data_IF_684607768528
#
_entry.id   IF_684607768528
#
_cell.length_a   1.000
_cell.length_b   1.000
_cell.length_c   1.000
_cell.angle_alpha   90.00
_cell.angle_beta   90.00
_cell.angle_gamma   90.00
#
_symmetry.space_group_name_H-M   'P 1'
#
loop_
_entity.id
_entity.type
_entity.pdbx_description
1 polymer ?
#
# COMPACT_ATOMS: atom_id res chain seq x y z
N UNK A 1 -6.31 7.84 20.44
CA UNK A 1 -5.81 8.13 19.38
C UNK A 1 -7.25 7.26 18.56
N UNK A 2 -7.40 7.96 17.23
CA UNK A 2 -8.51 7.60 16.44
C UNK A 2 -8.39 6.11 15.97
N UNK A 3 -9.21 5.45 15.27
CA UNK A 3 -9.24 4.45 14.43
C UNK A 3 -8.13 4.63 12.99
N UNK A 4 -7.63 3.29 12.36
CA UNK A 4 -6.95 3.64 11.69
C UNK A 4 -7.71 3.91 10.27
N UNK A 5 -6.97 4.96 9.48
CA UNK A 5 -7.79 4.85 7.77
C UNK A 5 -6.85 4.98 6.78
N UNK A 6 -7.63 4.25 5.97
CA UNK A 6 -6.57 4.20 5.02
C UNK A 6 -8.37 3.92 3.73
N UNK A 7 -8.03 5.20 3.10
CA UNK A 7 -9.35 5.32 1.70
C UNK A 7 -9.31 4.06 0.69
N UNK A 8 -10.31 3.13 0.64
CA UNK A 8 -10.77 2.29 -0.15
C UNK A 8 -10.55 0.69 0.56
N UNK A 9 -9.93 1.12 1.84
CA UNK A 9 -9.89 -0.20 2.31
C UNK A 9 -10.66 -0.26 3.52
N UNK A 10 -10.71 0.82 4.33
CA UNK A 10 -11.70 0.47 5.51
C UNK A 10 -12.20 2.08 5.50
N UNK A 11 -13.23 2.25 4.42
CA UNK A 11 -14.21 3.80 4.50
C UNK A 11 -15.23 3.33 5.59
N UNK A 12 -15.72 2.52 5.99
CA UNK A 12 -16.72 2.68 6.95
C UNK A 12 -16.48 3.63 8.26
N UNK A 13 -15.56 3.19 8.63
CA UNK A 13 -14.31 3.99 9.56
C UNK A 13 -14.85 4.89 9.50
N UNK A 14 -15.05 5.71 8.79
CA UNK A 14 -15.45 7.19 8.23
C UNK A 14 -17.05 7.59 9.05
N UNK A 15 -17.52 6.44 8.56
CA UNK A 15 -19.15 6.79 8.80
C UNK A 15 -19.56 6.80 10.58
N UNK A 16 -18.94 6.27 11.58
CA UNK A 16 -18.47 6.47 12.93
C UNK A 16 -18.52 7.79 13.53
N UNK A 17 -19.51 7.91 14.39
CA UNK A 17 -19.23 9.14 14.95
C UNK A 17 -17.59 9.50 15.68
N UNK A 18 -16.43 9.08 15.13
CA UNK A 18 -15.03 9.47 15.79
C UNK A 18 -14.86 10.82 15.46
N UNK A 19 -14.86 12.14 15.88
CA UNK A 19 -13.93 12.98 15.20
C UNK A 19 -12.38 13.16 15.26
N UNK A 20 -11.73 11.94 15.12
CA UNK A 20 -10.33 11.30 15.10
C UNK A 20 -10.20 10.58 14.45
N UNK A 21 -9.13 10.88 13.24
CA UNK A 21 -8.32 9.20 12.36
C UNK A 21 -7.26 9.51 12.53
N UNK A 22 -6.70 8.12 12.46
CA UNK A 22 -4.90 7.61 12.40
C UNK A 22 -4.77 7.36 10.73
N UNK A 23 -4.09 8.72 10.00
CA UNK A 23 -3.81 8.14 8.46
C UNK A 23 -3.18 7.28 8.69
N UNK A 24 -3.01 5.93 8.34
CA UNK A 24 -2.25 4.58 7.60
C UNK A 24 -0.98 4.95 7.06
N UNK A 25 0.16 4.64 7.35
CA UNK A 25 1.63 4.95 6.74
C UNK A 25 1.60 4.25 5.32
N UNK A 26 2.50 5.04 4.55
CA UNK A 26 2.72 4.81 2.76
C UNK A 26 2.78 3.90 2.76
N UNK A 27 3.61 2.47 3.81
CA UNK A 27 3.16 1.12 3.43
C UNK A 27 2.94 0.69 4.15
N UNK A 28 2.04 0.97 5.10
CA UNK A 28 0.76 0.41 5.23
C UNK A 28 -0.46 0.34 4.48
N UNK A 29 -0.47 1.50 3.99
CA UNK A 29 -1.50 1.45 2.38
C UNK A 29 -1.75 0.53 1.32
N UNK A 30 0.07 0.51 0.98
CA UNK A 30 0.48 -0.45 0.14
C UNK A 30 0.47 -1.78 0.86
N UNK A 31 0.72 -2.24 1.77
CA UNK A 31 0.41 -3.67 2.12
C UNK A 31 -1.03 -4.22 2.64
N UNK A 32 -1.89 -3.04 2.65
CA UNK A 32 -3.47 -3.22 2.94
C UNK A 32 -3.89 -3.50 1.62
N UNK A 33 -3.52 -2.90 0.68
CA UNK A 33 -3.85 -2.33 -0.72
C UNK A 33 -3.52 -4.00 -1.58
N UNK A 34 -2.54 -4.66 -1.10
CA UNK A 34 -1.80 -6.11 -1.82
C UNK A 34 -2.72 -7.34 -1.34
N UNK A 35 -2.95 -7.12 0.11
CA UNK A 35 -3.82 -8.25 0.79
C UNK A 35 -5.40 -7.89 0.66
N UNK A 36 -6.07 -7.00 0.54
CA UNK A 36 -7.20 -6.70 0.17
C UNK A 36 -7.61 -7.26 -1.86
N UNK A 37 -6.73 -6.77 -2.60
CA UNK A 37 -6.60 -7.12 -3.64
C UNK A 37 -6.52 -8.34 -4.39
N UNK A 38 -5.97 -9.40 -3.73
CA UNK A 38 -5.42 -10.78 -4.21
C UNK A 38 -5.61 -11.53 -3.34
N UNK A 39 -5.98 -11.29 -1.94
CA UNK A 39 -6.92 -12.20 -0.89
C UNK A 39 -8.11 -11.49 -0.58
N UNK A 40 -8.56 -10.60 -0.08
CA UNK A 40 -10.16 -10.62 0.44
C UNK A 40 -11.30 -10.34 -0.40
N UNK A 41 -10.70 -9.45 -1.18
CA UNK A 41 -11.72 -9.35 -2.64
C UNK A 41 -12.40 -10.20 -3.21
N UNK A 42 -11.05 -11.36 -3.04
CA UNK A 42 -11.38 -12.51 -3.74
C UNK A 42 -11.94 -13.72 -3.48
N UNK A 43 -12.07 -13.32 -1.90
CA UNK A 43 -12.66 -14.25 -1.03
C UNK A 43 -11.71 -15.19 -0.54
N UNK A 44 -10.33 -15.09 -0.58
CA UNK A 44 -9.34 -15.85 -0.90
C UNK A 44 -8.89 -15.94 0.96
N UNK A 45 -8.63 -17.61 1.33
CA UNK A 45 -8.24 -17.26 2.56
C UNK A 45 -6.57 -17.36 2.70
N UNK A 46 -6.43 -15.86 3.40
CA UNK A 46 -4.64 -15.64 3.41
C UNK A 46 -4.04 -16.97 4.73
N UNK A 47 -2.82 -17.68 4.21
CA UNK A 47 -2.35 -18.50 5.42
C UNK A 47 -1.73 -17.36 5.90
N UNK A 48 -0.62 -16.97 5.28
CA UNK A 48 0.33 -16.21 5.42
C UNK A 48 0.92 -14.82 4.60
N UNK A 49 1.06 -13.90 5.39
CA UNK A 49 1.64 -12.59 4.16
C UNK A 49 3.26 -12.38 5.08
N UNK A 50 3.92 -11.95 3.76
CA UNK A 50 5.29 -11.69 4.37
C UNK A 50 5.68 -10.51 3.45
N UNK A 51 6.21 -9.50 4.27
CA UNK A 51 6.85 -8.12 3.90
C UNK A 51 7.97 -7.61 3.86
N UNK A 52 8.72 -7.12 3.14
CA UNK A 52 10.08 -6.78 2.93
C UNK A 52 9.94 -4.51 2.68
N UNK A 53 9.79 -4.09 3.34
CA UNK A 53 10.07 -3.09 3.30
C UNK A 53 11.63 -2.16 3.34
N UNK A 54 11.71 -1.75 2.03
CA UNK A 54 13.22 -1.61 1.14
C UNK A 54 12.91 0.12 0.98
N UNK A 55 13.64 0.57 2.28
CA UNK A 55 13.35 2.10 2.84
C UNK A 55 14.22 3.13 1.93
N UNK A 56 13.87 4.16 1.40
CA UNK A 56 14.49 4.99 1.11
C UNK A 56 15.31 5.59 1.70
N UNK A 57 16.52 6.30 1.94
CA UNK A 57 16.77 7.27 3.15
C UNK A 57 16.63 8.40 3.61
N UNK A 58 16.13 9.38 2.98
CA UNK A 58 14.94 9.92 3.69
C UNK A 58 14.27 10.57 2.63
N UNK A 59 13.23 11.18 3.35
CA UNK A 59 12.08 11.70 2.95
C UNK A 59 12.37 13.20 1.69
N UNK A 60 11.67 13.38 1.27
CA UNK A 60 12.09 14.10 -0.10
C UNK A 60 12.55 15.33 0.52
N UNK A 61 11.65 15.94 1.71
CA UNK A 61 12.21 17.61 2.77
C UNK A 61 12.97 17.06 3.59
N UNK A 62 13.77 16.09 3.82
CA UNK A 62 14.34 15.81 5.13
C UNK A 62 15.95 15.47 4.36
N UNK A 63 16.58 16.34 5.16
CA UNK A 63 17.89 16.29 4.62
C UNK A 63 19.25 15.65 5.84
N UNK A 64 18.48 15.45 7.10
CA UNK A 64 19.28 14.92 8.21
C UNK A 64 19.55 14.00 8.60
N UNK A 65 19.53 13.02 7.54
CA UNK A 65 19.70 11.45 8.15
C UNK A 65 20.52 10.96 6.68
N UNK A 66 21.82 10.72 7.01
CA UNK A 66 22.49 10.08 5.63
C UNK A 66 22.42 9.03 6.11
N UNK A 67 22.61 8.10 5.04
CA UNK A 67 22.79 6.44 5.59
C UNK A 67 23.78 5.98 4.27
N UNK A 68 24.65 5.51 4.57
CA UNK A 68 26.18 5.62 3.95
C UNK A 68 26.38 3.77 3.31
N UNK A 69 25.29 2.82 3.64
CA UNK A 69 25.08 1.35 4.00
C UNK A 69 23.45 0.92 4.25
N UNK A 70 23.34 -0.46 4.14
CA UNK A 70 21.81 -0.39 4.25
C UNK A 70 21.95 -1.13 5.86
N UNK A 71 20.61 -0.58 6.42
CA UNK A 71 20.86 -0.51 8.05
C UNK A 71 19.07 -1.22 8.12
N UNK A 72 19.59 -2.49 8.48
CA UNK A 72 18.24 -3.45 9.04
C UNK A 72 17.36 -2.67 10.29
N UNK A 73 16.06 -2.30 10.44
CA UNK A 73 14.97 -2.05 11.11
C UNK A 73 15.28 -2.80 12.18
N UNK A 74 15.37 -2.91 13.71
CA UNK A 74 14.72 -3.46 14.51
C UNK A 74 12.95 -4.08 14.43
N UNK A 75 12.94 -5.25 15.14
CA UNK A 75 11.77 -5.65 14.84
C UNK A 75 11.04 -5.38 16.36
N UNK A 76 9.84 -4.24 16.29
CA UNK A 76 9.75 -3.78 17.22
C UNK A 76 8.55 -4.48 18.50
N UNK A 77 8.13 -5.94 17.85
CA UNK A 77 7.38 -6.88 18.14
C UNK A 77 7.42 -8.35 17.56
N UNK A 78 7.57 -9.27 17.81
CA UNK A 78 7.71 -10.41 17.74
C UNK A 78 6.71 -11.09 16.50
N UNK A 79 5.43 -10.75 17.08
CA UNK A 79 4.43 -11.32 16.21
C UNK A 79 4.53 -10.37 14.67
N UNK A 80 4.59 -9.40 14.51
CA UNK A 80 4.40 -8.93 13.83
C UNK A 80 5.81 -7.91 12.54
N UNK A 81 6.80 -8.03 13.80
CA UNK A 81 8.19 -7.79 12.86
C UNK A 81 8.51 -6.18 13.00
N UNK A 82 7.60 -5.10 12.14
CA UNK A 82 7.79 -4.16 12.34
C UNK A 82 5.99 -3.46 12.47
N UNK A 83 5.78 -2.52 12.45
CA UNK A 83 4.60 -1.70 12.98
C UNK A 83 3.75 -1.75 11.51
N UNK A 84 4.42 -1.86 10.23
CA UNK A 84 3.51 -2.09 9.04
C UNK A 84 2.66 -3.37 9.01
N UNK A 85 2.81 -4.39 9.07
CA UNK A 85 2.41 -5.57 9.14
C UNK A 85 1.01 -5.27 10.63
N UNK A 86 1.91 -4.94 11.92
CA UNK A 86 0.75 -5.06 12.74
C UNK A 86 -0.44 -3.50 12.65
N UNK A 87 0.11 -2.43 12.05
CA UNK A 87 -1.06 -1.36 11.54
C UNK A 87 -1.95 -2.16 10.19
N UNK A 88 -1.67 -2.92 9.46
CA UNK A 88 -2.02 -3.62 8.76
C UNK A 88 -3.40 -4.24 9.04
N UNK A 89 -2.72 -5.55 9.86
CA UNK A 89 -3.37 -6.32 11.06
C UNK A 89 -4.60 -5.36 11.73
N UNK A 90 -4.43 -4.43 12.35
CA UNK A 90 -5.40 -3.42 13.12
C UNK A 90 -6.44 -2.73 11.95
N UNK A 91 -6.22 -2.28 10.93
CA UNK A 91 -6.98 -2.06 9.63
C UNK A 91 -8.05 -3.06 9.47
N UNK A 92 -7.79 -4.09 9.20
CA UNK A 92 -8.72 -5.28 9.34
C UNK A 92 -9.38 -5.79 10.01
N UNK A 93 -8.68 -5.95 11.36
CA UNK A 93 -9.00 -6.14 12.51
C UNK A 93 -10.88 -5.15 12.95
N UNK A 94 -10.58 -3.93 12.56
CA UNK A 94 -12.07 -3.09 12.60
C UNK A 94 -13.29 -3.71 11.49
N UNK A 95 -13.18 -5.20 10.83
CA UNK A 95 -13.56 -5.42 9.73
C UNK A 95 -13.80 -6.59 10.65
N UNK A 96 -13.39 -6.94 11.46
CA UNK A 96 -13.38 -8.69 11.92
C UNK A 96 -12.98 -9.18 11.42
N UNK A 97 -11.81 -9.26 10.81
CA UNK A 97 -10.84 -9.86 9.38
C UNK A 97 -9.46 -10.10 10.60
N UNK A 98 -9.19 -11.23 10.79
CA UNK A 98 -7.60 -11.46 11.71
C UNK A 98 -6.79 -11.76 10.65
N UNK A 99 -5.62 -11.60 10.63
CA UNK A 99 -4.51 -11.58 9.08
C UNK A 99 -3.57 -12.39 10.16
N UNK A 100 -2.20 -13.18 9.69
CA UNK A 100 -1.01 -13.94 9.72
C UNK A 100 -0.18 -12.51 8.89
N UNK A 101 0.18 -11.43 9.06
CA UNK A 101 0.80 -10.72 8.74
C UNK A 101 2.16 -10.86 9.29
N UNK A 102 3.44 -10.63 8.92
CA UNK A 102 4.83 -10.04 9.26
C UNK A 102 5.21 -9.18 8.20
N UNK A 103 6.30 -7.93 8.69
CA UNK A 103 7.20 -6.90 8.17
C UNK A 103 8.27 -7.00 8.83
N UNK A 104 9.51 -6.86 7.35
CA UNK A 104 10.45 -6.34 8.59
C UNK A 104 11.47 -4.95 7.35
N UNK A 105 12.33 -4.28 7.90
CA UNK A 105 12.11 -3.38 6.91
C UNK A 105 14.03 -3.09 7.10
N UNK A 106 14.20 -2.61 5.48
CA UNK A 106 15.42 -2.27 5.57
C UNK A 106 15.65 -0.69 4.91
N UNK A 107 16.60 -0.09 5.39
CA UNK A 107 16.81 1.52 5.43
C UNK A 107 18.24 1.54 4.37
N UNK A 108 17.81 1.69 3.19
CA UNK A 108 19.06 2.09 2.00
C UNK A 108 19.43 3.54 1.93
N UNK A 109 20.54 3.57 0.92
CA UNK A 109 21.18 4.89 1.03
C UNK A 109 20.29 5.21 -1.12
N UNK A 110 19.27 5.20 -0.82
CA UNK A 110 18.54 5.15 -2.10
C UNK A 110 17.42 6.65 -1.88
N UNK A 111 17.22 7.24 -3.07
CA UNK A 111 16.33 7.73 -2.96
C UNK A 111 14.82 7.45 -4.52
N UNK A 112 14.04 9.00 -4.05
CA UNK A 112 12.73 8.54 -4.83
C UNK A 112 11.53 7.91 -3.81
N UNK A 113 10.92 6.25 -4.04
CA UNK A 113 10.25 5.63 -3.62
C UNK A 113 10.87 4.44 -3.06
N UNK A 114 10.14 4.02 -1.75
CA UNK A 114 10.12 3.00 -0.98
C UNK A 114 9.64 1.66 -2.36
N UNK A 115 10.38 0.49 -2.16
CA UNK A 115 10.68 -0.82 -2.63
C UNK A 115 9.71 -1.72 -1.40
N UNK A 116 8.78 -2.46 -2.13
CA UNK A 116 8.29 -3.49 -1.03
C UNK A 116 8.46 -4.47 -1.59
N UNK A 117 9.09 -5.44 -0.56
CA UNK A 117 9.07 -7.24 -1.76
C UNK A 117 7.70 -7.66 -0.79
N UNK A 118 6.89 -8.82 -1.62
CA UNK A 118 5.50 -9.40 -0.49
C UNK A 118 5.82 -10.64 -1.03
N UNK A 119 5.29 -11.60 -0.24
CA UNK A 119 4.98 -13.36 -0.40
C UNK A 119 3.94 -13.24 0.57
N UNK A 120 2.47 -13.77 -0.04
CA UNK A 120 0.87 -14.12 -0.15
C UNK A 120 0.83 -15.68 -0.02
N UNK A 121 1.41 -16.29 0.75
CA UNK A 121 0.54 -17.78 0.88
C UNK A 121 -1.06 -18.02 1.13
N UNK A 122 -1.68 -18.55 0.41
CA UNK A 122 -2.93 -18.85 0.47
C UNK A 122 -3.68 -20.54 1.17
N UNK A 123 -4.28 -21.30 1.36
CA UNK A 123 -5.14 -22.36 1.79
C UNK A 123 -5.10 -22.52 0.11
N UNK A 124 -5.60 -22.15 -0.79
CA UNK A 124 -5.90 -22.91 -2.08
C UNK A 124 -4.57 -22.35 -3.00
N UNK A 125 -4.36 -23.45 -3.80
CA UNK A 125 -3.47 -22.88 -5.56
C UNK A 125 -4.08 -22.08 -6.13
N UNK A 126 -3.19 -21.16 -6.60
CA UNK A 126 -3.33 -20.07 -7.55
C UNK A 126 -2.88 -20.33 -9.06
N UNK A 127 -3.72 -19.76 -9.87
CA UNK A 127 -3.38 -19.13 -10.98
C UNK A 127 -2.32 -18.01 -11.05
N UNK A 128 -1.36 -18.30 -12.61
CA UNK A 128 -0.70 -16.28 -12.98
C UNK A 128 -1.68 -15.51 -13.45
N UNK A 129 -2.60 -16.17 -14.25
CA UNK A 129 -3.62 -15.60 -15.39
C UNK A 129 -4.72 -14.44 -14.22
N UNK A 130 -5.17 -15.20 -13.47
CA UNK A 130 -6.39 -14.77 -12.05
C UNK A 130 -5.77 -13.84 -11.00
N UNK A 131 -4.41 -14.07 -10.89
CA UNK A 131 -3.51 -12.94 -10.09
C UNK A 131 -3.55 -11.37 -11.34
N UNK A 132 -3.23 -11.36 -12.35
CA UNK A 132 -3.75 -10.80 -13.44
C UNK A 132 -4.66 -9.76 -13.67
N UNK A 133 -5.76 -10.98 -13.66
CA UNK A 133 -7.29 -10.09 -13.55
C UNK A 133 -7.31 -9.64 -12.08
N UNK A 134 -6.82 -10.12 -10.95
CA UNK A 134 -7.13 -9.47 -9.70
C UNK A 134 -6.65 -8.08 -9.51
N UNK A 135 -5.14 -8.20 -10.24
CA UNK A 135 -4.57 -6.69 -10.14
C UNK A 135 -5.44 -5.74 -11.22
N UNK A 136 -5.64 -6.00 -12.58
CA UNK A 136 -6.41 -5.39 -13.57
C UNK A 136 -7.88 -4.66 -13.04
N UNK A 137 -8.26 -5.42 -12.07
CA UNK A 137 -9.50 -4.46 -11.81
C UNK A 137 -9.40 -3.79 -10.45
N UNK A 138 -8.27 -3.88 -9.71
CA UNK A 138 -7.57 -3.57 -8.53
C UNK A 138 -8.19 -1.85 -8.97
N UNK A 139 -8.65 -0.99 -7.45
CA UNK A 139 -8.98 0.63 -7.76
C UNK A 139 -7.78 1.04 -6.99
N UNK A 140 -6.67 0.81 -6.05
CA UNK A 140 -5.65 1.26 -5.83
C UNK A 140 -4.42 0.55 -6.04
N UNK A 141 -4.54 -0.11 -7.05
CA UNK A 141 -2.88 -0.61 -7.15
C UNK A 141 -2.78 -0.51 -8.39
N UNK A 142 -1.43 0.40 -8.73
CA UNK A 142 -1.27 -0.03 -10.64
C UNK A 142 -0.37 -0.80 -10.69
N UNK A 143 -0.13 -0.60 -12.28
CA UNK A 143 0.67 -1.79 -12.65
C UNK A 143 1.60 -0.70 -13.79
N UNK A 144 2.75 -1.66 -13.68
CA UNK A 144 4.36 -1.02 -14.29
C UNK A 144 5.31 -1.86 -15.33
N UNK A 145 5.76 -2.01 -15.89
CA UNK A 145 6.93 -2.91 -17.18
C UNK A 145 8.21 -1.87 -16.36
N UNK A 146 8.33 -0.75 -15.91
CA UNK A 146 9.46 -0.12 -15.28
C UNK A 146 9.68 -1.13 -13.70
N UNK A 147 11.16 -1.51 -14.39
CA UNK A 147 11.45 -2.47 -12.83
C UNK A 147 12.51 -1.63 -11.90
N UNK A 148 12.26 0.19 -12.08
CA UNK A 148 13.26 0.96 -11.64
C UNK A 148 12.29 2.42 -11.05
N UNK A 149 12.46 2.01 -9.30
CA UNK A 149 11.47 3.14 -8.59
C UNK A 149 11.78 4.66 -9.73
N UNK A 150 13.31 5.10 -10.35
CA UNK A 150 13.69 6.02 -11.00
C UNK A 150 12.49 6.47 -11.83
N UNK A 151 12.11 5.66 -12.67
CA UNK A 151 11.65 5.78 -14.36
C UNK A 151 10.52 5.63 -13.39
N UNK A 152 9.96 4.97 -12.76
CA UNK A 152 8.34 5.02 -12.02
C UNK A 152 7.81 6.70 -11.66
N UNK A 153 9.05 6.84 -10.33
CA UNK A 153 8.98 8.70 -10.15
C UNK A 153 8.84 9.16 -11.18
N UNK A 154 9.64 9.35 -12.23
CA UNK A 154 10.05 10.47 -13.33
C UNK A 154 8.77 9.97 -14.37
N UNK A 155 7.63 9.21 -14.03
CA UNK A 155 6.52 8.92 -15.25
C UNK A 155 5.62 10.26 -14.67
N UNK A 156 5.06 10.22 -12.92
CA UNK A 156 5.08 11.32 -12.31
C UNK A 156 5.41 12.69 -12.15
N UNK A 157 6.37 12.64 -12.17
CA UNK A 157 7.04 14.64 -12.88
C UNK A 157 6.95 14.83 -14.02
N UNK A 158 6.60 13.98 -14.99
CA UNK A 158 6.62 14.50 -16.48
C UNK A 158 5.19 15.01 -16.93
N UNK A 159 4.48 13.90 -16.24
CA UNK A 159 2.99 14.05 -16.52
C UNK A 159 2.39 15.58 -15.79
N UNK A 160 3.27 16.21 -14.79
CA UNK A 160 2.83 17.29 -14.04
C UNK A 160 2.19 17.40 -12.54
N UNK A 161 2.57 15.47 -12.34
CA UNK A 161 2.03 15.44 -11.02
C UNK A 161 2.98 15.84 -9.79
N UNK A 162 4.00 16.49 -10.10
CA UNK A 162 5.29 16.68 -8.88
C UNK A 162 5.63 15.85 -8.85
N UNK A 163 5.49 14.31 -9.11
CA UNK A 163 6.25 13.21 -8.79
C UNK A 163 5.23 12.10 -7.59
N UNK A 164 4.01 13.14 -7.50
CA UNK A 164 2.99 12.25 -6.89
C UNK A 164 1.92 11.20 -7.77
N UNK A 165 2.28 10.49 -7.10
CA UNK A 165 0.96 8.92 -8.29
C UNK A 165 -0.02 9.24 -7.27
N UNK A 166 -1.18 9.27 -7.80
CA UNK A 166 -2.45 8.85 -6.36
C UNK A 166 -2.19 7.50 -6.76
N UNK A 167 -2.08 6.78 -6.41
CA UNK A 167 -2.41 4.70 -6.13
C UNK A 167 -1.52 4.49 -4.36
N UNK A 168 -2.13 3.44 -3.51
CA UNK A 168 -1.20 2.76 -2.40
C UNK A 168 -0.23 1.93 -3.09
N UNK A 169 0.04 1.58 -4.75
CA UNK A 169 1.14 0.85 -4.44
C UNK A 169 0.86 0.46 -5.84
N UNK A 170 2.24 0.43 -6.53
CA UNK A 170 2.75 0.09 -8.07
C UNK A 170 3.57 -0.99 -8.37
N UNK A 171 2.52 -2.49 -8.88
CA UNK A 171 3.03 -3.48 -8.84
C UNK A 171 3.99 -3.77 -10.25
N UNK A 172 5.18 -4.29 -9.80
CA UNK A 172 6.25 -4.52 -11.03
C UNK A 172 6.01 -5.72 -11.95
N UNK A 173 5.44 -5.97 -12.77
CA UNK A 173 4.28 -7.30 -13.19
C UNK A 173 5.60 -8.03 -13.29
N UNK A 174 6.38 -7.80 -14.26
CA UNK A 174 7.50 -8.69 -14.53
C UNK A 174 8.21 -9.45 -13.17
N UNK A 175 7.73 -8.71 -11.85
CA UNK A 175 8.46 -9.72 -10.90
C UNK A 175 7.66 -10.39 -10.17
N UNK A 176 6.21 -10.93 -10.59
CA UNK A 176 5.54 -11.36 -9.97
C UNK A 176 5.60 -12.99 -10.29
N UNK A 177 5.62 -13.90 -8.93
CA UNK A 177 5.42 -15.34 -9.56
C UNK A 177 4.68 -15.74 -8.90
N UNK A 178 4.13 -16.74 -9.36
CA UNK A 178 2.99 -17.45 -8.98
C UNK A 178 3.97 -19.31 -9.03
N UNK A 179 3.58 -19.56 -7.74
CA UNK A 179 3.81 -21.32 -7.19
C UNK A 179 3.00 -21.73 -5.96
N UNK A 180 2.27 -22.36 -7.24
CA UNK A 180 1.35 -23.86 -6.26
C UNK A 180 0.39 -22.55 -5.47
N UNK A 181 0.51 -22.45 -3.93
CA UNK A 181 -0.14 -21.72 -2.96
C UNK A 181 0.29 -20.25 -2.83
N UNK A 182 1.66 -20.07 -3.49
CA UNK A 182 2.49 -18.85 -3.18
C UNK A 182 2.59 -17.94 -3.99
N UNK A 183 2.38 -16.67 -3.75
CA UNK A 183 2.32 -15.00 -4.84
C UNK A 183 3.57 -14.57 -4.16
N UNK A 184 4.42 -14.32 -5.14
CA UNK A 184 5.78 -13.46 -4.75
C UNK A 184 5.64 -12.32 -6.07
N UNK A 185 5.90 -10.76 -5.25
CA UNK A 185 6.00 -10.21 -6.09
C UNK A 185 6.97 -8.96 -5.36
N UNK A 186 7.45 -7.49 -6.44
CA UNK A 186 7.66 -6.36 -6.25
C UNK A 186 6.83 -5.40 -6.69
N UNK A 187 7.19 -4.20 -5.68
CA UNK A 187 5.70 -3.15 -5.80
C UNK A 187 6.75 -1.94 -5.10
N UNK A 188 6.26 -1.01 -6.13
CA UNK A 188 6.77 0.69 -5.16
C UNK A 188 5.71 1.10 -4.55
N UNK A 189 6.12 1.69 -3.60
CA UNK A 189 5.58 2.90 -2.80
C UNK A 189 5.46 4.10 -3.08
N UNK A 190 3.78 5.05 -3.69
CA UNK A 190 4.05 6.12 -3.92
C UNK A 190 4.36 7.29 -3.05
N UNK A 191 5.23 6.87 -1.86
CA UNK A 191 4.78 7.72 -0.34
C UNK A 191 3.94 9.24 -0.61
N UNK A 192 4.08 10.36 -1.42
CA UNK A 192 3.98 11.30 -1.77
C UNK A 192 2.35 10.98 -2.27
N UNK A 193 1.86 10.06 -2.73
CA UNK A 193 0.92 10.26 -3.23
C UNK A 193 -0.68 9.51 -2.41
N UNK A 194 -0.28 8.45 -1.93
CA UNK A 194 -1.26 7.59 -1.55
C UNK A 194 -1.96 7.78 0.16
N UNK A 195 -1.12 8.11 0.67
CA UNK A 195 -1.67 8.59 2.11
C UNK A 195 -2.50 10.26 1.86
N UNK A 196 -2.24 11.00 0.87
CA UNK A 196 -2.96 11.91 0.47
C UNK A 196 -4.24 11.40 0.16
N UNK A 197 -4.42 10.98 -0.69
CA UNK A 197 -5.93 10.48 -0.62
C UNK A 197 -6.65 9.92 0.70
N UNK A 198 -6.04 9.55 1.28
CA UNK A 198 -6.90 9.00 2.64
C UNK A 198 -7.20 10.43 3.03
N UNK A 199 -5.92 11.23 3.57
CA UNK A 199 -5.90 12.66 4.16
C UNK A 199 -7.27 13.34 3.67
N UNK A 200 -7.60 13.97 2.43
CA UNK A 200 -8.22 13.88 1.43
C UNK A 200 -9.68 13.41 1.84
N UNK A 201 -9.99 12.39 1.82
CA UNK A 201 -11.27 11.76 1.94
C UNK A 201 -11.77 11.88 3.20
N UNK A 202 -10.95 11.50 4.53
CA UNK A 202 -11.14 11.95 5.88
C UNK A 202 -11.60 13.92 5.74
N UNK A 203 -11.30 14.73 5.03
CA UNK A 203 -11.28 15.87 4.97
C UNK A 203 -12.78 16.35 4.41
N UNK A 204 -12.75 15.45 3.25
CA UNK A 204 -14.06 16.04 2.65
C UNK A 204 -15.31 15.47 3.23
N UNK A 205 -15.39 13.69 4.09
CA UNK A 205 -16.15 13.35 4.53
C UNK A 205 -16.70 14.37 5.94
N UNK A 206 -15.87 14.75 6.46
CA UNK A 206 -15.88 16.02 7.82
C UNK A 206 -17.16 16.79 7.00
N UNK A 207 -16.72 17.76 5.91
CA UNK A 207 -17.44 18.60 5.34
C UNK A 207 -18.82 18.16 4.67
N UNK A 208 -19.05 16.87 3.53
CA UNK A 208 -20.03 16.95 2.96
C UNK A 208 -20.67 15.25 3.30
N UNK A 209 -20.35 14.85 4.64
CA UNK A 209 -21.20 13.85 4.96
C UNK A 209 -21.87 12.64 4.45
N UNK A 210 -22.91 13.13 3.40
CA UNK A 210 -23.79 11.91 3.05
C UNK A 210 -23.11 11.96 1.23
N UNK A 211 -22.77 12.97 0.69
CA UNK A 211 -21.97 13.19 -0.75
C UNK A 211 -20.62 12.82 -0.95
N UNK A 212 -20.10 12.62 0.48
CA UNK A 212 -18.27 12.58 0.18
C UNK A 212 -17.80 11.27 -0.72
N UNK A 213 -18.64 10.44 -0.89
CA UNK A 213 -17.87 9.54 -2.13
C UNK A 213 -18.06 9.86 -3.32
N UNK A 214 -18.94 10.51 -3.67
CA UNK A 214 -18.92 11.04 -5.24
C UNK A 214 -18.51 12.43 -5.10
N UNK A 215 -17.95 13.22 -3.98
CA UNK A 215 -16.68 14.36 -4.45
C UNK A 215 -15.79 13.78 -4.26
N UNK A 216 -15.68 12.45 -4.12
CA UNK A 216 -14.32 11.94 -4.33
C UNK A 216 -14.01 11.19 -5.17
N UNK A 217 -15.05 10.97 -6.76
CA UNK A 217 -14.72 10.59 -7.68
C UNK A 217 -14.24 11.65 -8.47
N UNK A 218 -13.86 12.76 -8.00
CA UNK A 218 -12.95 13.91 -8.90
C UNK A 218 -11.27 13.26 -9.10
N UNK A 219 -11.25 12.68 -8.22
CA UNK A 219 -9.93 11.75 -8.03
C UNK A 219 -9.95 10.69 -8.94
N UNK A 220 -11.05 10.21 -9.99
CA UNK A 220 -10.75 8.68 -10.88
C UNK A 220 -9.94 9.33 -11.78
N UNK A 221 -9.54 10.44 -12.44
CA UNK A 221 -9.15 10.40 -13.49
C UNK A 221 -7.52 11.07 -13.27
N UNK A 222 -7.40 11.13 -12.21
CA UNK A 222 -5.56 10.79 -11.51
C UNK A 222 -5.62 9.15 -11.28
N UNK A 223 -6.05 7.88 -10.87
CA UNK A 223 -5.84 6.96 -10.73
C UNK A 223 -5.52 5.83 -12.00
N UNK A 224 -4.45 6.39 -12.08
CA UNK A 224 -3.70 5.19 -13.91
C UNK A 224 -4.07 3.91 -13.45
N UNK A 225 -4.14 3.00 -14.04
CA UNK A 225 -4.08 1.86 -13.89
C UNK A 225 -2.96 1.27 -14.19
N UNK A 226 -2.68 1.70 -15.11
CA UNK A 226 -1.01 0.98 -15.60
C UNK A 226 0.12 2.57 -16.16
N UNK A 227 1.09 2.48 -16.00
CA UNK A 227 1.88 3.40 -15.75
C UNK A 227 3.72 3.11 -16.24
#
# INVERSE_FOLDING_TARGET
FGPFFAWGINNDVLENDSNRYLIASCNTHNIASIVKTFALDQGRELDEGQFVCLRRANDVSQNDSFSPSPTITKHSNQEFGTHHARDVHELFAQEGKELNLFSSAIKLPTQYMHTLWFTLRFTDTIQHEEIMENLSSSEFLMTTEKMSSNKVFSFGRDHGYHGRLLSHGIVAEQSLHVKDNVLTGYCFTPQDGNALLSSVAGTVQHYYKDDWKEKMEIFNRYLFKNI
#
